data_IF_178266367220
#
_entry.id   IF_178266367220
#
_cell.length_a   1.000
_cell.length_b   1.000
_cell.length_c   1.000
_cell.angle_alpha   90.00
_cell.angle_beta   90.00
_cell.angle_gamma   90.00
#
_symmetry.space_group_name_H-M   'P 1'
#
loop_
_entity.id
_entity.type
_entity.pdbx_description
1 polymer ?
#
# COMPACT_ATOMS: atom_id res chain seq x y z
N UNK A 1 49.50 77.93 -5.90
CA UNK A 1 48.91 77.56 -4.63
C UNK A 1 47.20 77.95 -4.42
N UNK A 2 46.35 77.90 -4.20
CA UNK A 2 46.12 76.33 -3.76
C UNK A 2 44.96 76.19 -4.29
N UNK A 3 44.61 74.74 -3.39
CA UNK A 3 42.70 73.69 -4.30
C UNK A 3 41.90 74.05 -3.42
N UNK A 4 41.04 73.85 -4.77
CA UNK A 4 39.85 73.50 -4.94
C UNK A 4 38.72 72.89 -3.49
N UNK A 5 38.19 73.38 -2.59
CA UNK A 5 37.38 72.42 -1.66
C UNK A 5 36.31 72.20 -2.53
N UNK A 6 35.91 71.19 -2.33
CA UNK A 6 34.85 70.20 -2.73
C UNK A 6 34.13 70.42 -1.58
N UNK A 7 33.42 70.72 -1.42
CA UNK A 7 32.48 70.57 -0.02
C UNK A 7 31.54 69.55 -0.18
N UNK A 8 31.93 68.30 0.25
CA UNK A 8 31.28 67.28 0.88
C UNK A 8 29.63 68.23 0.90
N UNK A 9 28.38 67.87 0.35
CA UNK A 9 26.96 68.18 -0.03
C UNK A 9 26.82 67.11 1.25
N UNK A 10 26.63 68.07 2.47
CA UNK A 10 25.89 66.89 3.61
C UNK A 10 24.54 66.27 3.08
N UNK A 11 23.97 65.56 3.19
CA UNK A 11 22.55 64.88 2.57
C UNK A 11 21.97 65.05 3.81
N UNK A 12 20.80 65.85 3.40
CA UNK A 12 19.49 65.98 3.92
C UNK A 12 19.47 64.88 5.34
N UNK A 13 19.26 65.22 7.00
CA UNK A 13 18.48 64.44 7.67
C UNK A 13 17.90 63.69 7.61
N UNK A 14 18.22 61.96 7.32
CA UNK A 14 17.13 60.90 7.46
C UNK A 14 16.00 61.41 8.17
N UNK A 15 14.79 60.86 7.77
CA UNK A 15 13.87 60.88 8.79
C UNK A 15 13.85 59.86 9.43
N UNK A 16 13.24 59.92 10.67
CA UNK A 16 13.11 59.31 11.95
C UNK A 16 12.85 57.50 11.79
N UNK A 17 11.87 57.36 10.52
CA UNK A 17 11.50 56.07 9.82
C UNK A 17 13.14 55.34 9.17
N UNK A 18 13.09 56.18 8.17
CA UNK A 18 14.59 55.68 7.54
C UNK A 18 15.92 55.57 8.90
N UNK A 19 16.38 56.24 9.48
CA UNK A 19 16.89 55.68 10.59
C UNK A 19 16.37 54.30 11.54
N UNK A 20 15.37 53.97 12.13
CA UNK A 20 15.14 52.64 12.51
C UNK A 20 15.01 51.77 11.30
N UNK A 21 14.81 52.18 10.29
CA UNK A 21 14.66 50.83 9.13
C UNK A 21 16.35 50.45 8.73
N UNK A 22 17.70 51.12 8.87
CA UNK A 22 19.17 51.38 8.84
C UNK A 22 19.27 50.44 10.49
N UNK A 23 18.83 50.87 11.53
CA UNK A 23 18.95 50.12 12.43
C UNK A 23 18.76 49.14 12.40
N UNK A 24 17.74 48.63 11.79
CA UNK A 24 17.45 46.94 11.39
C UNK A 24 17.90 46.50 10.88
N UNK A 25 18.63 46.79 10.15
CA UNK A 25 19.83 46.19 9.06
C UNK A 25 20.72 45.73 9.59
N UNK A 26 21.19 46.72 10.62
CA UNK A 26 22.33 45.86 11.40
C UNK A 26 22.17 45.33 12.79
N UNK A 27 21.03 45.32 13.02
CA UNK A 27 20.17 44.47 13.92
C UNK A 27 21.08 42.97 14.35
N UNK A 28 21.54 43.11 15.21
CA UNK A 28 22.45 41.67 15.80
C UNK A 28 21.39 40.28 15.88
N UNK A 29 19.98 40.49 16.50
CA UNK A 29 19.48 39.89 16.70
C UNK A 29 18.17 40.07 15.99
N UNK A 30 17.16 38.64 15.80
CA UNK A 30 15.51 39.07 15.15
C UNK A 30 14.82 39.49 15.91
N UNK A 31 15.34 39.68 17.32
CA UNK A 31 13.86 40.29 18.07
C UNK A 31 13.96 41.52 17.93
N UNK A 32 15.34 41.94 18.13
CA UNK A 32 15.55 43.92 17.69
C UNK A 32 15.35 44.24 16.56
N UNK A 33 15.83 43.33 15.42
CA UNK A 33 15.25 43.49 14.22
C UNK A 33 13.81 43.70 13.98
N UNK A 34 13.16 42.55 14.46
CA UNK A 34 11.50 43.12 14.36
C UNK A 34 10.98 44.75 15.00
N UNK A 35 11.70 44.92 16.36
CA UNK A 35 11.13 46.10 16.92
C UNK A 35 11.69 46.81 16.14
N UNK A 36 12.56 47.39 15.41
CA UNK A 36 12.89 48.22 14.67
C UNK A 36 12.24 48.35 13.27
N UNK A 37 11.81 47.55 12.68
CA UNK A 37 11.32 47.21 11.55
C UNK A 37 9.85 47.58 11.66
N UNK A 38 9.12 47.64 13.24
CA UNK A 38 7.46 47.53 12.82
C UNK A 38 7.47 49.12 13.69
N UNK A 39 8.79 49.53 14.32
CA UNK A 39 8.48 51.21 14.58
C UNK A 39 8.63 52.03 13.07
N UNK A 40 9.72 50.85 12.68
CA UNK A 40 10.29 51.87 11.12
C UNK A 40 8.86 51.87 9.77
N UNK A 41 8.09 50.89 10.09
CA UNK A 41 7.06 50.90 9.14
C UNK A 41 5.57 51.66 9.86
N UNK A 42 5.44 51.46 11.00
CA UNK A 42 4.03 52.33 11.49
C UNK A 42 4.65 54.14 11.53
N UNK A 43 5.99 54.10 10.75
CA UNK A 43 6.57 55.71 10.52
C UNK A 43 6.19 56.14 9.28
N UNK A 44 5.51 55.22 8.51
CA UNK A 44 5.04 55.33 6.78
C UNK A 44 6.24 54.53 6.18
N UNK A 45 7.14 53.83 6.29
CA UNK A 45 9.22 53.75 5.66
C UNK A 45 8.73 52.28 4.99
N UNK A 46 8.36 52.84 3.29
CA UNK A 46 8.10 51.82 2.69
C UNK A 46 8.61 50.46 2.82
N UNK A 47 9.94 50.66 2.91
CA UNK A 47 11.11 49.73 2.62
C UNK A 47 10.89 48.69 4.27
N UNK A 48 10.95 49.32 5.80
CA UNK A 48 10.85 48.83 6.67
C UNK A 48 9.25 47.65 6.25
N UNK A 49 8.04 48.41 5.84
CA UNK A 49 7.06 47.35 5.22
C UNK A 49 7.38 46.38 4.82
N UNK A 50 7.82 46.27 4.02
CA UNK A 50 8.26 45.21 2.71
C UNK A 50 8.77 43.91 3.44
N UNK A 51 10.40 44.34 4.28
CA UNK A 51 11.46 43.77 5.11
C UNK A 51 10.43 43.24 6.33
N UNK A 52 9.17 43.91 6.41
CA UNK A 52 8.52 43.54 7.77
C UNK A 52 7.89 41.88 7.41
N UNK A 53 7.26 42.59 6.28
CA UNK A 53 6.27 41.15 5.82
C UNK A 53 6.89 40.43 4.93
N UNK A 54 8.39 40.45 4.86
CA UNK A 54 9.33 38.75 4.69
C UNK A 54 9.85 38.29 6.17
N UNK A 55 10.11 39.00 7.18
CA UNK A 55 10.47 38.47 8.56
C UNK A 55 9.10 37.62 8.99
N UNK A 56 7.78 38.16 8.85
CA UNK A 56 6.33 37.49 9.29
C UNK A 56 6.44 36.22 8.62
N UNK A 57 6.78 36.16 7.26
CA UNK A 57 6.70 35.45 5.88
C UNK A 57 7.49 33.52 6.31
N UNK A 58 8.78 34.37 6.85
CA UNK A 58 10.15 33.13 7.07
C UNK A 58 10.16 32.92 8.85
N UNK A 59 9.58 33.45 9.55
CA UNK A 59 9.72 33.70 11.33
C UNK A 59 8.41 32.84 12.11
N UNK A 60 6.79 33.36 11.19
CA UNK A 60 5.85 32.93 12.05
C UNK A 60 5.68 31.24 12.16
N UNK A 61 5.55 30.95 13.05
CA UNK A 61 4.95 29.46 13.48
C UNK A 61 3.61 29.62 13.14
N UNK A 62 2.64 30.29 12.84
CA UNK A 62 0.96 30.05 13.00
C UNK A 62 0.87 30.55 11.56
N UNK A 63 0.71 29.63 10.52
CA UNK A 63 0.13 30.02 8.94
C UNK A 63 -0.91 31.10 9.04
N UNK A 64 -2.14 31.03 9.66
CA UNK A 64 -2.96 31.55 9.20
C UNK A 64 -3.04 33.43 9.68
N UNK A 65 -2.31 33.57 10.45
CA UNK A 65 -1.77 35.43 10.42
C UNK A 65 -0.60 35.32 10.13
N UNK A 66 0.43 34.42 9.71
CA UNK A 66 1.26 34.92 8.80
C UNK A 66 1.05 35.63 7.40
N UNK A 67 0.14 34.24 6.85
CA UNK A 67 -0.30 34.96 5.53
C UNK A 67 -1.09 36.38 6.03
N UNK A 68 -2.20 36.58 6.70
CA UNK A 68 -2.73 37.59 6.67
C UNK A 68 -2.08 39.25 6.63
N UNK A 69 -0.95 38.97 8.17
CA UNK A 69 0.00 40.01 8.28
C UNK A 69 1.02 40.48 7.10
N UNK A 70 1.28 39.42 6.52
CA UNK A 70 2.36 39.23 5.48
C UNK A 70 1.26 40.33 3.99
N UNK A 71 0.71 39.93 3.93
CA UNK A 71 -0.36 40.57 2.59
C UNK A 71 -0.59 41.63 2.62
N UNK A 72 -0.94 42.09 3.90
CA UNK A 72 -1.31 42.94 4.62
C UNK A 72 -0.57 44.33 4.28
N UNK A 73 0.64 43.81 5.02
CA UNK A 73 2.09 44.75 4.67
C UNK A 73 2.71 44.83 3.52
N UNK A 74 2.41 44.01 2.55
CA UNK A 74 3.17 44.03 1.13
C UNK A 74 2.07 45.51 0.76
N UNK A 75 0.73 45.16 1.18
CA UNK A 75 -0.14 45.87 0.58
C UNK A 75 -0.08 47.77 0.84
N UNK A 76 0.59 47.74 1.77
CA UNK A 76 0.61 49.11 2.47
C UNK A 76 2.26 49.66 2.22
N UNK A 77 3.02 48.72 1.87
CA UNK A 77 4.43 48.85 1.29
C UNK A 77 4.19 49.58 0.02
N UNK A 78 3.82 48.60 -0.97
CA UNK A 78 2.73 48.61 -2.49
C UNK A 78 1.85 50.00 -3.05
N UNK A 79 1.52 50.17 -1.68
CA UNK A 79 0.34 51.38 -1.77
C UNK A 79 2.12 52.56 -1.63
N UNK A 80 2.61 52.94 -0.64
CA UNK A 80 3.48 53.71 -0.23
C UNK A 80 4.66 53.81 -1.32
N UNK A 81 4.83 53.25 -2.41
CA UNK A 81 5.79 52.89 -3.54
C UNK A 81 6.81 51.91 -3.81
N UNK A 82 6.34 51.27 -2.35
CA UNK A 82 8.01 50.08 -2.36
C UNK A 82 8.03 49.30 -3.57
N UNK A 83 9.33 49.26 -3.76
CA UNK A 83 10.01 48.22 -4.97
C UNK A 83 9.25 46.47 -3.81
N UNK A 84 8.70 45.71 -4.40
CA UNK A 84 8.51 44.32 -3.84
C UNK A 84 9.62 43.74 -5.08
N UNK A 85 9.93 42.63 -3.31
CA UNK A 85 10.59 40.96 -4.04
C UNK A 85 8.99 40.15 -4.80
N UNK A 86 9.28 40.49 -6.31
CA UNK A 86 8.13 39.85 -6.98
C UNK A 86 7.95 38.47 -6.57
N UNK A 87 9.05 37.59 -6.59
CA UNK A 87 8.95 36.24 -6.00
C UNK A 87 8.25 35.98 -4.67
N UNK A 88 8.55 36.81 -3.35
CA UNK A 88 7.80 36.84 -2.37
C UNK A 88 6.96 37.25 -2.33
N UNK A 89 6.46 38.60 -3.17
CA UNK A 89 5.18 38.84 -2.82
C UNK A 89 4.05 37.88 -3.88
N UNK A 90 4.43 37.24 -4.77
CA UNK A 90 3.94 36.15 -5.53
C UNK A 90 2.99 35.09 -4.87
N UNK A 91 4.36 34.62 -3.84
CA UNK A 91 3.84 33.49 -2.90
C UNK A 91 2.85 34.12 -1.90
N UNK A 92 2.89 34.89 -0.94
CA UNK A 92 2.51 35.42 -0.14
C UNK A 92 1.00 35.71 -0.73
N UNK A 93 0.88 36.35 -1.88
CA UNK A 93 -0.61 36.50 -2.59
C UNK A 93 -1.57 35.74 -2.69
N UNK A 94 -0.71 34.67 -3.51
CA UNK A 94 -0.85 32.98 -3.67
C UNK A 94 -2.25 32.32 -2.90
N UNK A 95 -0.72 32.12 -1.46
CA UNK A 95 -1.17 31.67 -0.23
C UNK A 95 -2.42 32.64 0.34
N UNK A 96 -2.76 33.65 0.38
CA UNK A 96 -3.50 35.16 0.81
C UNK A 96 -5.14 34.20 -0.12
N UNK A 97 -5.01 33.69 -1.21
CA UNK A 97 -5.95 33.13 -2.08
C UNK A 97 -6.38 35.11 -3.04
N UNK A 98 -5.55 35.89 -2.85
CA UNK A 98 -5.34 37.07 -3.93
C UNK A 98 -4.43 36.74 -4.89
N UNK A 99 -5.26 35.89 -6.33
CA UNK A 99 -5.18 35.22 -7.21
C UNK A 99 -4.46 36.20 -8.08
N UNK A 100 -4.94 37.40 -8.17
CA UNK A 100 -4.70 38.24 -9.54
C UNK A 100 -3.09 38.82 -8.73
N UNK A 101 -2.81 39.80 -8.08
CA UNK A 101 -1.69 40.24 -7.31
C UNK A 101 -0.48 39.09 -7.42
N UNK A 102 -0.99 38.22 -7.20
CA UNK A 102 -0.33 36.51 -7.21
C UNK A 102 0.26 36.35 -8.58
N UNK A 103 -0.41 36.37 -9.30
CA UNK A 103 -0.02 36.24 -10.81
C UNK A 103 0.65 37.00 -11.65
N UNK A 104 0.25 38.93 -11.52
CA UNK A 104 1.41 39.62 -11.97
C UNK A 104 2.43 39.66 -11.37
N UNK A 105 2.80 39.39 -10.02
CA UNK A 105 3.98 39.17 -9.63
C UNK A 105 4.93 38.06 -9.49
N UNK A 106 4.31 36.74 -9.65
CA UNK A 106 4.97 35.13 -10.30
C UNK A 106 5.15 36.17 -12.21
N UNK A 107 4.65 37.10 -12.72
CA UNK A 107 5.33 37.29 -14.28
C UNK A 107 6.20 38.08 -14.43
N UNK A 108 6.20 39.46 -13.32
CA UNK A 108 7.33 40.12 -12.94
C UNK A 108 8.53 38.98 -12.40
N UNK A 109 8.54 38.31 -11.20
CA UNK A 109 9.53 37.54 -11.19
C UNK A 109 10.04 36.70 -12.43
N UNK A 110 8.71 35.90 -13.16
CA UNK A 110 9.31 34.96 -14.09
C UNK A 110 10.24 35.38 -15.27
N UNK A 111 10.00 36.69 -15.33
CA UNK A 111 10.69 37.78 -16.39
C UNK A 111 12.13 37.85 -16.29
N UNK A 112 12.40 38.29 -14.74
CA UNK A 112 13.47 38.42 -13.93
C UNK A 112 14.57 36.98 -13.61
N UNK A 113 13.96 35.58 -14.49
CA UNK A 113 14.71 34.65 -13.92
C UNK A 113 14.19 33.51 -13.09
N UNK A 114 12.94 33.86 -12.17
CA UNK A 114 13.24 32.73 -11.18
C UNK A 114 12.70 31.94 -11.60
N UNK A 115 12.95 30.55 -11.40
CA UNK A 115 12.76 29.01 -11.64
C UNK A 115 11.28 29.02 -11.49
N UNK A 116 11.11 29.31 -9.92
CA UNK A 116 9.46 28.53 -9.25
C UNK A 116 8.28 29.69 -10.14
N UNK A 117 8.77 30.88 -10.12
CA UNK A 117 8.18 32.07 -10.50
C UNK A 117 7.11 32.01 -12.41
N UNK A 118 8.66 31.11 -13.21
CA UNK A 118 8.33 31.00 -14.00
C UNK A 118 7.17 29.48 -14.41
N UNK A 119 7.61 28.39 -13.30
CA UNK A 119 6.60 27.37 -13.45
C UNK A 119 5.45 27.73 -13.17
N UNK A 120 5.07 28.48 -11.57
CA UNK A 120 4.07 29.38 -11.26
C UNK A 120 2.79 29.96 -12.67
N UNK A 121 3.82 30.75 -13.24
CA UNK A 121 3.05 31.43 -14.32
C UNK A 121 2.78 30.97 -16.02
N UNK A 122 3.61 29.31 -16.15
CA UNK A 122 3.00 28.07 -17.04
C UNK A 122 2.35 27.90 -16.23
N UNK A 123 1.88 27.83 -15.28
CA UNK A 123 0.53 27.15 -14.29
C UNK A 123 -0.44 27.93 -14.48
N UNK A 124 -0.35 29.24 -14.25
CA UNK A 124 -2.00 30.05 -14.51
C UNK A 124 -1.77 30.85 -15.52
N UNK A 125 -1.35 29.81 -16.92
CA UNK A 125 -1.70 30.17 -18.45
C UNK A 125 -1.82 28.67 -18.59
N UNK A 126 -1.73 27.68 -18.25
CA UNK A 126 -2.42 26.20 -18.59
C UNK A 126 -3.61 25.71 -17.88
N UNK A 127 -4.06 26.55 -16.72
CA UNK A 127 -5.40 26.64 -15.88
C UNK A 127 -6.52 27.41 -16.03
N UNK A 128 -5.67 28.57 -17.27
CA UNK A 128 -6.80 29.81 -17.40
C UNK A 128 -7.15 30.25 -16.10
N UNK A 129 -6.89 30.43 -14.86
CA UNK A 129 -6.66 30.67 -13.93
C UNK A 129 -6.44 32.20 -14.17
N UNK A 130 -7.58 33.23 -13.93
CA UNK A 130 -6.83 34.91 -14.30
C UNK A 130 -6.17 35.49 -15.09
N UNK A 131 -5.80 34.73 -15.85
CA UNK A 131 -4.85 34.97 -17.27
C UNK A 131 -5.95 34.03 -18.52
N UNK A 132 -5.77 34.02 -19.56
CA UNK A 132 -6.38 33.71 -20.83
C UNK A 132 -6.15 32.16 -20.80
N UNK A 133 -6.62 30.88 -20.75
CA UNK A 133 -5.91 30.09 -21.34
C UNK A 133 -4.79 29.97 -22.43
N UNK A 134 -3.45 29.70 -22.25
CA UNK A 134 -2.94 29.84 -23.68
C UNK A 134 -1.85 28.67 -23.56
N UNK A 135 -1.74 27.74 -23.60
CA UNK A 135 -1.13 26.39 -23.49
C UNK A 135 0.60 26.90 -24.33
N UNK A 136 0.23 27.33 -24.93
CA UNK A 136 2.02 27.83 -25.66
C UNK A 136 2.74 28.90 -25.14
N UNK A 137 2.00 29.43 -24.36
CA UNK A 137 2.52 30.42 -22.79
C UNK A 137 3.16 29.63 -22.01
N UNK A 138 1.99 28.50 -21.69
CA UNK A 138 2.52 27.64 -20.57
C UNK A 138 3.77 26.84 -20.86
N UNK A 139 3.58 26.16 -22.05
CA UNK A 139 4.61 25.46 -22.49
C UNK A 139 6.60 26.57 -22.55
N UNK A 140 6.28 27.54 -22.85
CA UNK A 140 7.04 28.50 -23.16
C UNK A 140 8.00 29.00 -21.38
N UNK A 141 7.16 28.91 -20.56
CA UNK A 141 7.47 29.66 -19.19
C UNK A 141 7.72 28.42 -18.94
N UNK A 142 7.07 26.54 -18.71
CA UNK A 142 7.82 25.45 -18.28
C UNK A 142 9.01 25.02 -18.77
N UNK A 143 9.35 25.38 -19.96
CA UNK A 143 10.78 25.46 -20.58
C UNK A 143 11.64 26.13 -20.08
N UNK A 144 11.56 27.18 -19.65
CA UNK A 144 12.47 28.07 -19.22
C UNK A 144 12.91 27.59 -17.46
N UNK A 145 11.78 27.05 -16.81
CA UNK A 145 11.77 26.87 -15.69
C UNK A 145 12.36 25.13 -15.66
N UNK A 146 12.30 24.24 -16.96
CA UNK A 146 12.76 22.81 -17.03
C UNK A 146 14.36 23.38 -17.67
N UNK A 147 14.65 24.10 -18.36
CA UNK A 147 15.98 24.35 -18.59
C UNK A 147 17.28 24.76 -17.06
N UNK A 148 16.65 25.12 -16.07
CA UNK A 148 16.88 25.42 -14.80
C UNK A 148 16.58 24.46 -13.76
N UNK A 149 16.21 23.01 -14.79
CA UNK A 149 16.33 22.34 -13.16
C UNK A 149 15.31 21.75 -12.89
N UNK A 150 13.91 22.38 -13.14
CA UNK A 150 12.91 22.81 -11.98
C UNK A 150 12.01 21.54 -12.44
N UNK A 151 11.93 20.03 -11.58
CA UNK A 151 11.46 18.95 -12.23
C UNK A 151 10.03 18.77 -12.39
N UNK A 152 9.16 20.14 -11.40
CA UNK A 152 7.62 19.55 -11.69
C UNK A 152 7.46 20.54 -13.28
N UNK A 153 8.21 21.34 -13.87
CA UNK A 153 7.75 21.98 -14.87
C UNK A 153 8.63 21.22 -16.32
N UNK A 154 9.28 20.32 -16.05
CA UNK A 154 9.64 19.42 -16.78
C UNK A 154 8.70 18.47 -17.00
N UNK A 155 8.19 17.92 -15.72
CA UNK A 155 6.70 16.78 -15.77
C UNK A 155 5.85 17.44 -16.89
N UNK A 156 5.61 18.93 -16.28
CA UNK A 156 4.22 19.48 -16.62
C UNK A 156 4.22 19.71 -18.13
N UNK A 157 5.60 20.07 -18.60
CA UNK A 157 5.76 20.61 -20.16
C UNK A 157 6.23 18.78 -20.69
N UNK A 158 6.20 17.58 -20.68
CA UNK A 158 5.88 16.42 -21.16
C UNK A 158 4.71 16.26 -21.05
N UNK A 159 3.74 16.45 -20.11
CA UNK A 159 2.24 16.79 -20.70
C UNK A 159 1.57 17.52 -21.76
N UNK A 160 1.83 18.69 -22.05
CA UNK A 160 1.73 18.96 -22.87
C UNK A 160 2.46 18.52 -24.31
N UNK A 161 3.16 18.15 -24.38
CA UNK A 161 3.93 17.44 -25.32
C UNK A 161 3.27 15.88 -25.47
N UNK A 162 2.92 15.52 -24.75
CA UNK A 162 2.26 14.24 -25.01
C UNK A 162 0.78 14.12 -25.53
N UNK A 163 -0.16 15.40 -24.74
CA UNK A 163 -1.65 16.07 -25.55
C UNK A 163 -1.64 16.45 -26.75
N UNK A 164 -0.52 17.65 -26.96
CA UNK A 164 -0.63 18.16 -27.92
C UNK A 164 -0.66 19.25 -27.84
N UNK A 165 -1.00 19.59 -26.70
CA UNK A 165 -1.78 20.97 -26.04
C UNK A 165 -0.63 22.51 -26.21
N UNK A 166 -0.64 23.21 -27.04
CA UNK A 166 -0.17 25.09 -27.58
C UNK A 166 1.66 24.34 -27.64
N UNK A 167 1.62 23.08 -28.03
CA UNK A 167 2.92 22.41 -28.92
C UNK A 167 2.36 21.21 -29.28
N UNK A 168 3.12 20.97 -30.96
CA UNK A 168 2.50 19.76 -31.35
C UNK A 168 3.06 18.39 -30.55
N UNK A 169 2.06 17.32 -30.58
CA UNK A 169 2.30 16.20 -29.95
C UNK A 169 3.38 15.39 -30.37
N UNK A 170 4.15 15.35 -29.60
CA UNK A 170 5.51 14.55 -29.65
C UNK A 170 5.82 13.89 -28.12
N UNK A 171 5.29 12.29 -28.48
CA UNK A 171 6.05 11.37 -27.40
C UNK A 171 7.57 11.27 -27.22
N UNK A 172 8.26 11.54 -28.20
CA UNK A 172 9.74 11.11 -27.77
C UNK A 172 10.09 12.40 -26.62
N UNK A 173 9.73 13.41 -27.33
CA UNK A 173 10.35 14.56 -26.45
C UNK A 173 9.43 14.56 -24.79
N UNK A 174 8.08 14.06 -25.05
CA UNK A 174 7.24 14.19 -24.06
C UNK A 174 7.89 12.95 -22.38
N UNK A 175 8.62 12.12 -23.52
CA UNK A 175 9.43 11.13 -22.54
C UNK A 175 10.61 11.25 -21.97
N UNK A 176 11.43 12.28 -22.52
CA UNK A 176 12.53 12.52 -22.60
C UNK A 176 12.40 13.74 -21.56
N UNK A 177 11.57 14.43 -21.56
CA UNK A 177 11.61 15.85 -20.50
C UNK A 177 10.66 14.49 -18.87
N UNK A 178 9.89 13.61 -19.12
CA UNK A 178 9.63 12.93 -18.06
C UNK A 178 10.76 12.28 -17.37
N UNK A 179 11.24 11.56 -17.98
CA UNK A 179 12.97 11.25 -17.46
C UNK A 179 13.80 11.80 -17.06
N UNK A 180 13.21 12.86 -17.67
CA UNK A 180 14.60 14.55 -16.93
C UNK A 180 14.24 15.06 -15.70
N UNK A 181 12.20 14.85 -15.44
CA UNK A 181 11.69 15.15 -14.45
C UNK A 181 12.32 13.93 -13.51
N UNK A 182 12.17 12.79 -13.33
CA UNK A 182 12.64 11.63 -12.74
C UNK A 182 13.76 11.81 -12.40
N UNK A 183 15.10 11.90 -13.32
CA UNK A 183 16.19 12.03 -12.72
C UNK A 183 16.59 13.60 -11.81
N UNK A 184 15.54 14.67 -11.69
CA UNK A 184 15.70 15.56 -10.98
C UNK A 184 15.47 15.36 -9.49
N UNK A 185 14.77 13.87 -9.60
CA UNK A 185 14.22 13.62 -8.36
C UNK A 185 12.45 13.78 -8.19
N UNK A 186 11.77 14.26 -9.28
CA UNK A 186 10.31 14.22 -9.39
C UNK A 186 9.75 12.55 -9.24
N UNK A 187 9.46 12.99 -7.40
CA UNK A 187 8.32 11.26 -7.59
C UNK A 187 7.34 11.28 -8.59
N UNK A 188 6.74 12.31 -8.54
CA UNK A 188 5.58 12.50 -9.48
C UNK A 188 5.65 11.50 -10.93
N UNK A 189 7.02 12.24 -11.58
CA UNK A 189 7.36 11.64 -12.86
C UNK A 189 7.74 10.33 -12.30
N UNK A 190 8.76 9.76 -11.95
CA UNK A 190 8.83 8.50 -11.14
C UNK A 190 7.36 7.65 -11.41
N UNK A 191 6.34 7.90 -10.67
CA UNK A 191 5.33 6.94 -10.16
C UNK A 191 4.65 7.16 -12.07
N UNK A 192 4.34 8.31 -12.54
CA UNK A 192 3.84 8.40 -13.95
C UNK A 192 4.76 7.59 -15.43
N UNK A 193 6.36 7.50 -15.12
CA UNK A 193 7.08 6.56 -15.89
C UNK A 193 7.09 5.38 -15.84
N UNK A 194 6.45 4.34 -14.35
CA UNK A 194 7.04 3.19 -13.96
C UNK A 194 5.31 2.64 -14.50
N UNK A 195 4.39 3.51 -14.31
CA UNK A 195 2.74 3.12 -15.09
C UNK A 195 3.11 3.23 -16.55
N UNK A 196 3.67 3.99 -17.32
CA UNK A 196 3.72 4.29 -18.57
C UNK A 196 4.08 2.78 -19.14
N UNK A 197 5.16 3.13 -18.60
CA UNK A 197 6.50 1.83 -19.20
C UNK A 197 5.72 0.25 -19.07
N UNK A 198 5.21 0.25 -18.05
CA UNK A 198 4.20 -0.99 -17.78
C UNK A 198 3.36 -1.27 -18.60
N UNK A 199 2.50 -0.47 -18.63
CA UNK A 199 1.19 -0.60 -19.82
C UNK A 199 1.97 -0.38 -21.02
N UNK A 200 2.73 -0.03 -21.63
CA UNK A 200 3.26 0.61 -23.18
C UNK A 200 2.45 1.53 -23.19
N UNK A 201 2.09 2.83 -22.57
CA UNK A 201 0.90 3.48 -22.54
C UNK A 201 2.15 4.93 -23.06
N UNK A 202 1.41 5.64 -24.10
CA UNK A 202 2.26 6.72 -24.98
C UNK A 202 2.32 7.83 -23.22
N UNK A 203 3.58 7.98 -23.41
CA UNK A 203 4.82 8.59 -24.23
C UNK A 203 5.97 7.34 -24.08
N UNK A 204 5.41 5.94 -23.33
CA UNK A 204 6.30 5.08 -23.40
C UNK A 204 6.15 3.72 -23.85
N UNK A 205 6.93 3.50 -24.47
CA UNK A 205 6.88 1.65 -25.03
C UNK A 205 6.99 0.87 -23.52
N UNK A 206 6.47 -0.73 -23.87
CA UNK A 206 6.35 -1.55 -22.92
C UNK A 206 7.47 -1.75 -22.52
N UNK A 207 8.28 -1.19 -21.44
CA UNK A 207 9.72 -1.83 -20.53
C UNK A 207 9.54 -2.56 -19.21
N UNK A 208 9.34 -3.59 -19.27
CA UNK A 208 9.46 -3.96 -17.29
C UNK A 208 10.45 -3.46 -16.71
N UNK A 209 11.29 -3.63 -17.46
CA UNK A 209 13.05 -3.11 -16.22
C UNK A 209 13.10 -1.88 -16.35
N UNK A 210 12.87 -0.81 -16.89
CA UNK A 210 12.79 0.80 -17.04
C UNK A 210 11.48 0.57 -15.97
N UNK A 211 10.24 0.19 -15.98
CA UNK A 211 8.65 -0.09 -15.21
C UNK A 211 9.58 -0.36 -14.06
N UNK A 212 10.21 -1.46 -13.11
CA UNK A 212 10.74 -1.75 -12.46
C UNK A 212 11.49 -0.73 -11.53
N UNK A 213 12.86 0.12 -12.07
CA UNK A 213 13.71 0.98 -11.79
C UNK A 213 12.91 2.00 -11.02
N UNK A 214 11.98 2.63 -11.90
CA UNK A 214 11.21 3.85 -11.68
C UNK A 214 9.90 3.79 -10.70
N UNK A 215 9.23 2.52 -10.64
CA UNK A 215 8.61 1.87 -9.35
C UNK A 215 9.29 1.72 -8.26
N UNK A 216 10.73 1.25 -8.24
CA UNK A 216 11.66 0.83 -6.99
C UNK A 216 12.13 2.43 -6.39
N UNK A 217 12.10 3.55 -7.63
CA UNK A 217 12.92 5.01 -7.07
C UNK A 217 11.28 5.45 -6.55
N UNK A 218 10.58 5.18 -6.82
CA UNK A 218 9.28 6.14 -6.38
C UNK A 218 8.18 5.24 -5.09
N UNK A 219 8.82 4.36 -4.15
CA UNK A 219 8.52 3.54 -3.64
C UNK A 219 8.41 4.43 -1.80
N UNK A 220 9.17 5.32 -1.78
CA UNK A 220 9.20 6.11 -0.66
C UNK A 220 8.64 7.46 -0.61
N UNK A 221 7.45 8.04 -1.93
CA UNK A 221 7.18 9.04 -2.52
C UNK A 221 6.20 9.60 -1.29
N UNK A 222 6.22 11.21 -0.74
CA UNK A 222 5.24 11.64 -0.24
C UNK A 222 4.02 11.37 -0.62
N UNK A 223 3.78 11.69 -2.15
CA UNK A 223 2.62 11.72 -2.96
C UNK A 223 1.84 10.24 -3.03
N UNK A 224 0.87 10.43 -2.26
CA UNK A 224 0.06 9.37 -2.48
C UNK A 224 -0.26 8.26 -3.52
N UNK A 225 -1.18 9.08 -4.77
CA UNK A 225 -0.79 8.65 -6.11
C UNK A 225 0.57 7.72 -6.48
N UNK A 226 1.38 8.66 -6.86
CA UNK A 226 2.76 8.24 -7.25
C UNK A 226 3.31 6.62 -6.43
N UNK A 227 2.94 6.47 -5.12
CA UNK A 227 3.68 5.87 -4.05
C UNK A 227 2.38 4.57 -4.35
N UNK A 228 1.06 4.27 -4.51
CA UNK A 228 0.12 3.31 -4.65
C UNK A 228 0.15 2.91 -6.30
N UNK A 229 1.07 3.52 -7.55
CA UNK A 229 1.31 3.14 -8.74
C UNK A 229 2.22 2.59 -8.40
N UNK A 230 3.16 3.27 -7.80
CA UNK A 230 4.67 2.38 -8.07
C UNK A 230 4.36 0.95 -7.34
N UNK A 231 3.98 0.72 -6.27
CA UNK A 231 3.60 -0.76 -5.33
C UNK A 231 2.91 -1.44 -6.35
N UNK A 232 2.01 -0.85 -6.50
CA UNK A 232 1.26 -1.72 -7.52
C UNK A 232 1.84 -2.01 -9.29
N UNK A 233 2.76 -1.59 -9.95
CA UNK A 233 3.71 -2.02 -10.67
C UNK A 233 4.32 -2.92 -10.65
N UNK A 234 5.29 -2.88 -9.29
CA UNK A 234 6.14 -3.67 -8.33
C UNK A 234 5.37 -5.16 -8.43
N UNK A 235 4.35 -4.88 -7.39
CA UNK A 235 3.95 -6.40 -7.07
C UNK A 235 2.82 -6.90 -8.65
N UNK A 236 3.14 -6.28 -9.63
CA UNK A 236 2.63 -6.96 -11.05
C UNK A 236 3.54 -8.05 -11.51
N UNK A 237 4.66 -6.80 -11.79
CA UNK A 237 6.09 -7.71 -11.87
C UNK A 237 6.53 -8.71 -11.34
N UNK A 238 6.73 -8.44 -10.25
CA UNK A 238 7.03 -9.68 -9.08
C UNK A 238 6.14 -10.78 -9.24
N UNK A 239 4.76 -10.69 -9.36
CA UNK A 239 3.85 -11.57 -9.27
C UNK A 239 3.66 -12.55 -10.79
N UNK A 240 4.39 -11.83 -12.16
CA UNK A 240 4.22 -12.07 -13.13
C UNK A 240 6.20 -12.77 -13.62
N UNK A 241 6.95 -12.85 -12.51
CA UNK A 241 8.16 -12.47 -12.67
C UNK A 241 8.98 -12.04 -13.94
N UNK A 242 8.84 -10.66 -14.20
CA UNK A 242 8.96 -9.71 -15.32
C UNK A 242 9.73 -8.82 -14.92
N UNK A 243 10.28 -7.80 -15.69
CA UNK A 243 11.03 -6.72 -15.37
C UNK A 243 12.72 -6.72 -14.56
N UNK A 244 12.93 -8.19 -13.76
CA UNK A 244 14.00 -8.59 -13.36
C UNK A 244 13.51 -8.88 -11.83
N UNK A 245 12.52 -8.09 -11.31
CA UNK A 245 11.41 -8.51 -9.92
C UNK A 245 11.27 -9.74 -9.91
N UNK A 246 12.08 -9.96 -8.78
CA UNK A 246 11.41 -11.86 -7.49
C UNK A 246 11.36 -11.37 -6.63
N UNK A 247 10.18 -11.92 -6.51
CA UNK A 247 9.47 -12.43 -5.31
C UNK A 247 8.64 -13.23 -4.99
N UNK A 248 8.45 -13.57 -4.11
CA UNK A 248 6.91 -14.67 -3.83
C UNK A 248 5.47 -14.35 -4.80
N UNK A 249 5.23 -15.31 -5.31
CA UNK A 249 3.58 -14.71 -5.79
C UNK A 249 2.62 -14.01 -4.79
N UNK A 250 2.49 -14.81 -3.30
CA UNK A 250 2.16 -14.59 -2.31
C UNK A 250 2.07 -12.96 -1.68
N UNK A 251 3.76 -12.67 -1.63
CA UNK A 251 3.65 -11.03 -1.24
C UNK A 251 3.68 -10.11 -2.35
N UNK A 252 2.97 -10.75 -3.72
CA UNK A 252 2.90 -9.77 -4.67
C UNK A 252 1.16 -9.78 -4.43
N UNK A 253 0.40 -10.39 -4.23
CA UNK A 253 -0.78 -10.53 -3.83
C UNK A 253 -1.64 -10.08 -2.79
N UNK A 254 -0.80 -10.26 -1.77
CA UNK A 254 -0.81 -9.65 -0.55
C UNK A 254 -0.48 -7.89 -0.60
N UNK A 255 0.95 -7.45 -1.58
CA UNK A 255 0.86 -6.09 -1.29
C UNK A 255 -0.66 -5.13 -2.71
N UNK A 256 -1.23 -6.11 -3.52
CA UNK A 256 -2.41 -5.73 -3.90
C UNK A 256 -3.18 -5.88 -3.31
N UNK A 257 -3.86 -6.66 -2.49
CA UNK A 257 -4.85 -6.87 -1.32
C UNK A 257 -4.85 -5.69 -1.01
N UNK A 258 -3.74 -5.16 -0.18
CA UNK A 258 -3.46 -3.66 0.56
C UNK A 258 -4.19 -2.58 -0.06
N UNK A 259 -3.42 -2.56 -1.49
CA UNK A 259 -3.56 -1.46 -2.45
C UNK A 259 -5.11 -1.23 -2.64
N UNK A 260 -6.00 -2.42 -2.58
CA UNK A 260 -7.31 -2.48 -2.75
C UNK A 260 -8.10 -1.94 -1.70
N UNK A 261 -7.45 -2.33 -0.25
CA UNK A 261 -7.94 -1.80 1.16
C UNK A 261 -8.11 -0.33 1.16
N UNK A 262 -6.84 0.16 0.78
CA UNK A 262 -6.68 1.69 0.77
C UNK A 262 -7.26 2.28 -0.85
N UNK A 263 -8.03 1.75 -1.56
CA UNK A 263 -9.10 1.86 -2.58
C UNK A 263 -8.46 2.26 -3.66
N UNK A 264 -7.13 1.99 -3.83
CA UNK A 264 -6.62 1.60 -5.11
C UNK A 264 -7.08 0.88 -6.29
N UNK A 265 -7.94 1.26 -7.08
CA UNK A 265 -8.95 0.56 -8.15
C UNK A 265 -8.54 -0.38 -9.07
N UNK A 266 -7.49 0.04 -9.44
CA UNK A 266 -6.17 -0.66 -10.22
C UNK A 266 -5.94 -2.37 -9.54
N UNK A 267 -6.04 -1.91 -8.85
CA UNK A 267 -5.73 -3.08 -7.59
C UNK A 267 -6.32 -4.53 -7.48
N UNK A 268 -7.99 -4.21 -7.42
CA UNK A 268 -8.75 -5.48 -7.89
C UNK A 268 -8.37 -6.20 -9.05
N UNK A 269 -8.50 -5.46 -10.32
CA UNK A 269 -7.91 -6.16 -11.65
C UNK A 269 -7.00 -6.78 -11.40
N UNK A 270 -5.77 -5.95 -11.38
CA UNK A 270 -4.70 -7.14 -10.77
C UNK A 270 -4.57 -8.25 -10.08
N UNK A 271 -5.68 -8.00 -9.38
CA UNK A 271 -5.72 -9.34 -8.28
C UNK A 271 -6.14 -10.53 -9.08
N UNK A 272 -7.14 -10.31 -9.75
CA UNK A 272 -8.29 -11.16 -10.85
C UNK A 272 -6.89 -11.75 -11.98
N UNK A 273 -5.98 -10.65 -12.70
CA UNK A 273 -5.27 -11.37 -13.71
C UNK A 273 -4.58 -12.26 -13.08
N UNK A 274 -3.77 -12.57 -11.33
CA UNK A 274 -2.93 -12.62 -11.02
C UNK A 274 -3.34 -14.03 -10.72
N UNK A 275 -4.09 -13.69 -10.01
CA UNK A 275 -5.24 -15.62 -9.79
C UNK A 275 -5.71 -15.99 -10.87
N UNK A 276 -5.66 -15.83 -11.94
CA UNK A 276 -6.35 -16.50 -13.48
C UNK A 276 -5.05 -16.50 -13.59
N UNK A 277 -3.80 -16.60 -13.73
CA UNK A 277 -2.64 -16.67 -14.74
C UNK A 277 -2.16 -17.81 -13.07
N UNK A 278 -2.28 -17.85 -12.22
CA UNK A 278 -2.26 -19.01 -11.23
C UNK A 278 -2.90 -20.01 -11.24
N UNK A 279 -4.18 -20.07 -11.53
CA UNK A 279 -5.16 -20.81 -12.19
C UNK A 279 -4.70 -21.70 -13.57
N UNK A 280 -4.63 -20.62 -14.09
CA UNK A 280 -3.69 -21.58 -15.23
C UNK A 280 -3.05 -22.25 -15.37
N UNK A 281 -1.39 -22.21 -14.54
CA UNK A 281 -0.19 -22.42 -14.03
C UNK A 281 -0.76 -23.50 -13.57
N UNK A 282 -1.14 -23.70 -12.22
CA UNK A 282 -1.97 -24.83 -11.42
C UNK A 282 -2.37 -25.59 -12.42
N UNK A 283 -3.62 -25.18 -13.01
CA UNK A 283 -4.20 -26.31 -13.84
C UNK A 283 -3.61 -27.06 -15.15
N UNK A 284 -2.28 -26.57 -15.45
CA UNK A 284 -1.38 -26.98 -16.06
C UNK A 284 -0.20 -28.17 -15.62
N UNK A 285 -0.12 -27.46 -14.64
CA UNK A 285 1.09 -28.65 -13.83
C UNK A 285 0.17 -29.29 -13.23
N UNK A 286 -1.35 -29.33 -12.79
CA UNK A 286 -1.65 -31.02 -12.77
C UNK A 286 -1.95 -31.73 -13.76
N UNK A 287 -2.32 -31.18 -14.70
CA UNK A 287 -2.61 -32.13 -16.37
C UNK A 287 -1.31 -32.98 -16.35
N UNK A 288 0.16 -32.34 -15.97
CA UNK A 288 1.07 -33.45 -16.64
C UNK A 288 1.43 -34.11 -15.38
N UNK A 289 1.12 -33.57 -14.14
CA UNK A 289 1.27 -35.03 -12.95
C UNK A 289 0.51 -36.06 -13.32
N UNK A 290 -1.09 -35.64 -13.73
CA UNK A 290 -2.03 -36.97 -14.10
C UNK A 290 -1.16 -37.73 -15.36
N UNK A 291 -0.76 -36.82 -16.06
CA UNK A 291 0.08 -37.58 -17.08
C UNK A 291 0.97 -38.55 -17.07
N UNK A 292 1.80 -38.30 -15.95
CA UNK A 292 3.02 -38.80 -16.11
C UNK A 292 3.31 -39.94 -14.55
N UNK A 293 2.11 -39.55 -13.73
CA UNK A 293 1.85 -40.25 -12.56
C UNK A 293 2.52 -39.75 -11.50
N UNK A 294 3.36 -38.36 -11.46
CA UNK A 294 4.45 -37.90 -10.88
C UNK A 294 3.44 -37.11 -9.07
N UNK A 295 3.73 -38.42 -8.38
CA UNK A 295 3.31 -37.53 -6.98
C UNK A 295 3.66 -36.14 -6.34
N UNK A 296 5.11 -36.20 -6.85
CA UNK A 296 5.65 -34.90 -6.48
C UNK A 296 5.29 -33.61 -7.41
N UNK A 297 5.19 -34.09 -8.60
CA UNK A 297 4.70 -32.95 -9.11
C UNK A 297 3.20 -32.74 -8.84
N UNK A 298 2.62 -33.72 -8.67
CA UNK A 298 1.17 -33.39 -7.90
C UNK A 298 0.67 -32.51 -6.20
N UNK A 299 1.58 -32.72 -5.48
CA UNK A 299 1.89 -31.77 -4.19
C UNK A 299 2.80 -30.17 -4.91
N UNK A 300 3.13 -30.21 -5.85
CA UNK A 300 3.45 -29.33 -6.64
C UNK A 300 2.29 -28.17 -6.64
N UNK A 301 1.75 -28.81 -7.80
CA UNK A 301 0.23 -28.32 -8.13
C UNK A 301 -0.75 -27.92 -7.22
N UNK A 302 -0.74 -28.48 -6.32
CA UNK A 302 -1.51 -28.21 -5.35
C UNK A 302 -1.46 -26.98 -3.93
N UNK A 303 0.15 -27.17 -3.65
CA UNK A 303 0.59 -26.30 -2.90
C UNK A 303 0.84 -24.74 -3.89
N UNK A 304 0.82 -24.49 -5.06
CA UNK A 304 0.09 -23.85 -5.87
C UNK A 304 -1.20 -23.15 -5.90
N UNK A 305 -1.82 -24.40 -5.41
CA UNK A 305 -3.12 -23.65 -5.15
C UNK A 305 -4.26 -24.38 -5.91
N UNK A 306 -3.46 -25.68 -6.51
CA UNK A 306 -4.86 -26.12 -8.16
C UNK A 306 -6.02 -27.10 -6.76
N UNK A 307 -6.80 -26.60 -7.11
CA UNK A 307 -7.82 -27.37 -6.66
C UNK A 307 -7.99 -28.82 -7.23
N UNK A 308 -7.92 -29.23 -8.11
CA UNK A 308 -8.19 -30.92 -9.01
C UNK A 308 -6.67 -31.71 -8.52
N UNK A 309 -6.15 -30.83 -8.15
CA UNK A 309 -4.64 -31.60 -7.59
C UNK A 309 -4.85 -31.76 -5.96
N UNK A 310 -5.33 -30.47 -5.39
CA UNK A 310 -5.69 -31.08 -4.22
C UNK A 310 -6.72 -32.06 -3.51
N UNK A 311 -7.76 -32.29 -4.69
CA UNK A 311 -9.07 -33.24 -4.50
C UNK A 311 -8.13 -34.30 -4.71
N UNK A 312 -7.38 -34.35 -5.55
CA UNK A 312 -6.64 -35.27 -5.83
C UNK A 312 -5.81 -36.52 -4.52
N UNK A 313 -4.73 -35.39 -4.03
CA UNK A 313 -4.04 -36.25 -2.94
C UNK A 313 -5.24 -36.50 -1.77
N UNK A 314 -6.23 -35.69 -1.71
CA UNK A 314 -7.26 -35.88 -0.74
C UNK A 314 -7.38 -37.69 -0.65
N UNK A 315 -8.10 -37.66 -2.31
CA UNK A 315 -8.32 -39.18 -2.41
C UNK A 315 -7.62 -39.86 -2.88
N UNK A 316 -6.30 -39.85 -2.76
CA UNK A 316 -5.58 -40.55 -2.59
C UNK A 316 -4.64 -41.25 -1.37
N UNK A 317 -4.73 -40.09 -0.38
CA UNK A 317 -4.44 -40.16 1.28
C UNK A 317 -5.90 -41.37 1.77
N UNK A 318 -6.87 -40.93 1.22
CA UNK A 318 -8.23 -41.55 1.90
C UNK A 318 -8.17 -43.18 1.59
N UNK A 319 -7.93 -43.25 0.13
CA UNK A 319 -8.29 -44.66 -0.10
C UNK A 319 -6.74 -45.59 0.24
N UNK A 320 -5.29 -45.08 0.74
CA UNK A 320 -4.31 -45.40 1.19
C UNK A 320 -4.54 -45.96 2.63
N UNK A 321 -5.65 -45.10 3.33
CA UNK A 321 -5.98 -45.04 4.81
C UNK A 321 -6.79 -45.69 4.84
N UNK A 322 -7.60 -45.87 3.66
CA UNK A 322 -8.97 -47.19 3.58
C UNK A 322 -8.30 -48.58 3.59
N UNK A 323 -7.21 -48.54 3.29
CA UNK A 323 -6.43 -50.02 2.73
C UNK A 323 -5.07 -50.33 4.35
N UNK A 324 -5.24 -49.15 5.05
CA UNK A 324 -4.92 -49.87 6.42
C UNK A 324 -3.26 -49.31 6.43
N UNK A 325 -2.90 -48.23 5.85
CA UNK A 325 -1.87 -47.63 5.90
C UNK A 325 -1.85 -46.27 7.26
N UNK A 326 -0.77 -46.92 8.04
CA UNK A 326 -0.47 -45.88 8.98
C UNK A 326 0.51 -44.16 8.92
N UNK A 327 0.25 -43.00 8.72
CA UNK A 327 0.35 -41.76 8.39
C UNK A 327 0.75 -41.28 9.30
N UNK A 328 1.90 -40.69 9.51
CA UNK A 328 2.70 -39.60 10.08
C UNK A 328 1.98 -38.58 10.76
N UNK A 329 2.20 -37.65 11.52
CA UNK A 329 2.09 -36.51 11.87
C UNK A 329 2.04 -35.39 10.51
N UNK A 330 2.91 -35.58 9.91
CA UNK A 330 2.99 -34.64 8.67
C UNK A 330 1.83 -34.97 7.78
N UNK A 331 1.50 -35.83 7.53
CA UNK A 331 0.60 -36.26 6.23
C UNK A 331 -0.94 -35.97 6.90
N UNK A 332 -0.86 -36.05 7.55
CA UNK A 332 -2.24 -35.82 8.54
C UNK A 332 -2.46 -34.62 8.72
N UNK A 333 -1.39 -33.90 9.09
CA UNK A 333 -1.53 -31.82 8.91
C UNK A 333 -1.88 -31.51 7.43
N UNK A 334 -1.08 -32.27 6.52
CA UNK A 334 -1.44 -31.81 5.05
C UNK A 334 -3.07 -32.20 4.91
N UNK A 335 -3.36 -33.27 5.01
CA UNK A 335 -4.97 -33.85 4.86
C UNK A 335 -5.71 -32.93 5.59
N UNK A 336 -5.40 -32.18 6.56
CA UNK A 336 -6.84 -31.19 7.01
C UNK A 336 -6.52 -30.03 6.43
N UNK A 337 -5.25 -29.59 6.17
CA UNK A 337 -5.09 -28.00 4.92
C UNK A 337 -6.01 -28.38 4.03
N UNK A 338 -5.99 -29.31 3.70
CA UNK A 338 -6.34 -29.98 2.39
C UNK A 338 -7.78 -29.54 2.25
N UNK A 339 -8.00 -30.53 3.41
CA UNK A 339 -9.84 -30.38 3.75
C UNK A 339 -10.28 -29.44 3.85
N UNK A 340 -9.49 -28.40 4.37
CA UNK A 340 -10.03 -26.71 5.10
C UNK A 340 -9.85 -25.99 3.14
N UNK A 341 -8.89 -25.90 2.69
CA UNK A 341 -9.31 -25.35 1.37
C UNK A 341 -10.26 -25.51 0.46
N UNK A 342 -10.30 -26.89 0.42
CA UNK A 342 -11.13 -27.63 -0.24
C UNK A 342 -12.60 -27.59 0.39
N UNK A 343 -13.19 -27.20 1.19
CA UNK A 343 -14.31 -26.96 2.07
C UNK A 343 -14.97 -25.36 1.45
N UNK A 344 -13.98 -24.29 2.05
CA UNK A 344 -14.01 -22.79 1.58
C UNK A 344 -14.99 -22.91 0.76
N UNK A 345 -14.03 -23.69 -0.35
CA UNK A 345 -14.67 -23.41 -2.12
C UNK A 345 -15.97 -24.23 -2.81
N UNK A 346 -16.55 -24.63 -1.20
CA UNK A 346 -17.84 -25.46 -1.21
C UNK A 346 -18.11 -26.72 -1.73
N UNK A 347 -16.97 -27.41 -2.27
CA UNK A 347 -16.89 -28.73 -2.80
C UNK A 347 -16.54 -30.44 -2.80
N UNK A 348 -16.52 -30.06 -1.34
CA UNK A 348 -15.97 -31.86 -0.76
C UNK A 348 -16.79 -32.97 -0.73
N UNK A 349 -16.65 -34.14 -2.05
CA UNK A 349 -17.40 -34.87 -2.09
C UNK A 349 -17.87 -35.81 -0.75
N UNK A 350 -18.58 -36.00 -0.23
CA UNK A 350 -19.39 -36.87 1.32
C UNK A 350 -18.45 -38.44 1.33
N UNK A 351 -18.22 -38.75 0.31
CA UNK A 351 -17.30 -40.18 -0.08
C UNK A 351 -15.64 -39.70 0.14
N UNK A 352 -15.79 -38.49 -0.36
CA UNK A 352 -14.14 -38.16 0.59
C UNK A 352 -13.69 -37.79 1.78
N UNK A 353 -14.73 -37.14 2.32
CA UNK A 353 -15.01 -36.78 3.83
C UNK A 353 -14.61 -37.68 4.90
N UNK A 354 -15.60 -39.21 4.87
CA UNK A 354 -15.57 -39.80 5.56
C UNK A 354 -13.71 -40.74 6.08
N UNK A 355 -13.40 -41.35 4.79
CA UNK A 355 -12.64 -42.24 5.16
C UNK A 355 -11.25 -41.18 5.97
N UNK A 356 -11.19 -39.93 5.41
CA UNK A 356 -10.38 -38.62 6.16
C UNK A 356 -10.46 -38.81 7.52
N UNK A 357 -11.66 -38.44 7.79
CA UNK A 357 -12.38 -38.33 9.14
C UNK A 357 -11.99 -39.33 10.19
N UNK A 358 -12.81 -40.96 9.80
CA UNK A 358 -12.18 -41.80 10.29
C UNK A 358 -10.53 -42.11 10.55
N UNK A 359 -9.69 -41.83 9.76
CA UNK A 359 -8.75 -42.06 9.85
C UNK A 359 -7.80 -41.00 10.87
N UNK A 360 -8.55 -39.69 11.16
CA UNK A 360 -7.70 -38.87 12.01
C UNK A 360 -8.53 -39.37 13.58
N UNK A 361 -9.77 -39.91 13.24
CA UNK A 361 -10.11 -41.07 14.76
C UNK A 361 -8.93 -41.67 14.99
N UNK A 362 -8.67 -42.53 14.06
CA UNK A 362 -7.91 -43.54 15.16
C UNK A 362 -6.56 -43.26 15.10
N UNK A 363 -6.20 -42.18 14.28
CA UNK A 363 -4.72 -41.21 15.01
C UNK A 363 -4.75 -40.62 15.91
N UNK A 364 -5.95 -39.98 16.23
CA UNK A 364 -6.54 -39.12 17.67
C UNK A 364 -6.55 -41.01 18.78
N UNK A 365 -6.77 -41.81 18.75
CA UNK A 365 -6.88 -43.10 19.55
C UNK A 365 -5.55 -43.18 19.58
N UNK A 366 -4.57 -43.59 18.90
CA UNK A 366 -3.20 -44.24 18.91
C UNK A 366 -2.69 -42.75 19.34
N UNK A 367 -2.73 -41.84 19.62
CA UNK A 367 -1.88 -40.50 20.83
C UNK A 367 -2.86 -40.59 21.55
N UNK A 368 -3.92 -41.14 22.20
CA UNK A 368 -4.40 -40.71 23.11
C UNK A 368 -3.99 -42.36 23.83
N UNK A 369 -3.75 -43.36 23.48
CA UNK A 369 -3.16 -44.62 23.61
C UNK A 369 -2.04 -44.79 24.64
N UNK A 370 -1.01 -43.58 23.35
CA UNK A 370 0.35 -43.50 23.93
C UNK A 370 0.66 -42.07 25.03
N UNK A 371 -0.52 -42.15 26.19
CA UNK A 371 -0.64 -41.29 26.89
C UNK A 371 0.07 -39.59 26.75
N UNK A 372 -0.48 -39.14 24.93
CA UNK A 372 -0.05 -38.10 24.60
C UNK A 372 -1.25 -37.14 24.65
N UNK A 373 -2.19 -36.80 25.03
CA UNK A 373 -3.48 -36.29 25.17
C UNK A 373 -3.31 -34.59 24.55
N UNK A 374 -2.11 -33.96 25.03
CA UNK A 374 -2.37 -32.71 24.76
C UNK A 374 -2.21 -32.59 22.65
N UNK A 375 -1.36 -33.58 22.17
CA UNK A 375 -0.82 -34.09 20.68
C UNK A 375 -2.48 -33.98 20.07
N UNK A 376 -3.21 -35.51 20.68
CA UNK A 376 -4.27 -35.53 20.33
C UNK A 376 -5.82 -34.11 19.95
N UNK A 377 -5.50 -33.97 21.09
CA UNK A 377 -6.17 -32.36 20.97
C UNK A 377 -5.61 -31.28 20.17
N UNK A 378 -4.41 -31.04 20.04
CA UNK A 378 -3.64 -29.92 19.30
C UNK A 378 -3.92 -30.78 17.56
N UNK A 379 -4.25 -31.59 17.30
CA UNK A 379 -4.46 -32.50 15.91
C UNK A 379 -5.99 -31.60 15.58
N UNK A 380 -6.91 -30.99 16.93
CA UNK A 380 -7.76 -30.77 16.81
C UNK A 380 -7.79 -28.73 17.26
N UNK A 381 -6.60 -28.26 17.27
CA UNK A 381 -6.75 -26.83 17.85
C UNK A 381 -5.98 -26.26 17.17
N UNK A 382 -5.32 -26.45 15.79
CA UNK A 382 -4.49 -26.00 14.55
C UNK A 382 -5.57 -25.84 14.24
N UNK A 383 -6.58 -26.31 14.23
CA UNK A 383 -7.89 -26.26 13.17
C UNK A 383 -8.75 -24.78 13.05
N UNK A 384 -8.22 -24.07 13.68
CA UNK A 384 -8.43 -22.79 13.55
C UNK A 384 -9.69 -22.23 12.19
N UNK A 385 -11.00 -22.54 11.94
CA UNK A 385 -11.38 -22.75 10.99
C UNK A 385 -12.48 -23.71 10.59
N UNK A 386 -11.76 -25.22 10.96
CA UNK A 386 -13.29 -26.27 11.21
C UNK A 386 -14.09 -25.93 11.68
N UNK A 387 -15.67 -26.87 11.45
CA UNK A 387 -16.53 -26.21 11.92
C UNK A 387 -16.68 -26.98 13.33
N UNK A 388 -17.03 -26.35 13.87
CA UNK A 388 -17.06 -26.91 16.02
C UNK A 388 -17.29 -28.47 15.71
N UNK A 389 -18.14 -28.67 14.86
CA UNK A 389 -19.04 -30.13 15.15
C UNK A 389 -17.99 -31.28 14.73
N UNK A 390 -17.43 -30.65 13.26
CA UNK A 390 -16.19 -32.03 12.88
C UNK A 390 -15.19 -32.15 14.21
N UNK A 391 -14.91 -31.19 14.54
CA UNK A 391 -13.58 -31.44 15.55
C UNK A 391 -13.94 -31.93 16.33
N UNK A 392 -15.49 -31.91 17.37
CA UNK A 392 -16.25 -33.03 17.89
C UNK A 392 -16.55 -34.00 17.46
N UNK A 393 -16.53 -34.35 16.43
CA UNK A 393 -16.45 -35.83 16.10
C UNK A 393 -15.36 -36.43 15.63
N UNK A 394 -14.14 -35.79 15.41
CA UNK A 394 -13.01 -36.89 15.37
C UNK A 394 -12.67 -36.97 16.70
N UNK A 395 -12.44 -36.03 18.09
CA UNK A 395 -12.69 -36.47 19.25
C UNK A 395 -13.60 -37.30 19.62
N UNK A 396 -14.85 -37.21 19.53
CA UNK A 396 -15.86 -38.15 19.74
C UNK A 396 -15.20 -39.93 19.09
N UNK A 397 -14.90 -39.85 17.69
CA UNK A 397 -14.62 -41.12 17.26
C UNK A 397 -12.96 -41.82 18.33
N UNK A 398 -12.33 -40.69 18.23
CA UNK A 398 -11.14 -41.02 19.27
C UNK A 398 -11.20 -41.77 20.60
N UNK A 399 -12.28 -41.49 20.94
CA UNK A 399 -12.40 -41.10 22.57
C UNK A 399 -13.67 -42.69 22.49
N UNK A 400 -13.92 -42.92 21.00
CA UNK A 400 -14.85 -43.97 21.59
C UNK A 400 -14.23 -45.52 21.20
N UNK A 401 -13.00 -45.44 20.34
CA UNK A 401 -11.80 -46.15 20.05
C UNK A 401 -11.35 -46.77 21.88
N UNK A 402 -10.60 -45.54 21.52
CA UNK A 402 -10.09 -45.61 23.34
C UNK A 402 -10.71 -46.54 24.28
N UNK A 403 -11.88 -46.11 24.41
CA UNK A 403 -12.82 -46.91 25.28
C UNK A 403 -13.54 -48.18 24.82
N UNK A 404 -13.63 -48.78 23.64
CA UNK A 404 -14.05 -49.68 23.42
C UNK A 404 -12.90 -51.19 22.80
N UNK A 405 -11.42 -50.31 23.31
CA UNK A 405 -10.66 -51.58 23.33
C UNK A 405 -10.39 -52.05 24.61
N UNK A 406 -11.66 -52.32 25.80
CA UNK A 406 -11.76 -53.00 26.34
C UNK A 406 -10.69 -52.82 27.61
N UNK A 407 -10.01 -51.89 27.73
CA UNK A 407 -9.23 -51.90 28.92
C UNK A 407 -9.16 -50.71 29.98
N UNK A 408 -10.12 -51.31 30.88
CA UNK A 408 -11.40 -50.39 32.00
C UNK A 408 -10.10 -49.43 32.87
N UNK A 409 -8.89 -49.88 33.27
CA UNK A 409 -7.91 -49.03 33.56
C UNK A 409 -7.25 -47.65 32.73
N UNK A 410 -7.58 -47.52 31.44
CA UNK A 410 -7.55 -46.42 30.50
C UNK A 410 -8.42 -45.86 30.62
N UNK A 411 -9.57 -46.48 30.33
CA UNK A 411 -11.04 -45.60 30.58
C UNK A 411 -11.78 -44.71 31.63
N UNK A 412 -11.19 -45.11 32.87
CA UNK A 412 -11.10 -44.22 33.87
C UNK A 412 -10.29 -43.41 33.83
N UNK A 413 -9.22 -43.24 33.42
CA UNK A 413 -8.19 -42.10 32.72
C UNK A 413 -8.30 -41.63 31.76
N UNK A 414 -9.60 -41.68 30.96
CA UNK A 414 -10.07 -40.72 29.87
C UNK A 414 -11.07 -40.00 30.40
N UNK A 415 -11.83 -40.74 31.48
CA UNK A 415 -13.14 -40.14 32.13
C UNK A 415 -12.65 -38.78 32.96
N UNK A 416 -11.72 -39.58 33.45
CA UNK A 416 -10.57 -38.84 34.56
C UNK A 416 -10.37 -37.31 33.90
N UNK A 417 -9.69 -37.47 32.65
CA UNK A 417 -9.19 -36.43 31.99
C UNK A 417 -10.62 -35.55 31.55
N UNK A 418 -11.77 -36.07 31.05
CA UNK A 418 -12.39 -34.93 30.74
C UNK A 418 -13.32 -34.27 31.98
N UNK A 419 -13.38 -35.42 33.31
CA UNK A 419 -13.60 -34.71 34.34
C UNK A 419 -12.60 -33.56 34.99
N UNK A 420 -11.14 -33.27 35.12
CA UNK A 420 -10.34 -32.50 35.37
C UNK A 420 -10.31 -31.99 34.55
N UNK A 421 -11.25 -31.62 33.21
CA UNK A 421 -11.09 -30.13 32.63
C UNK A 421 -12.36 -29.30 32.61
N UNK A 422 -13.28 -29.87 33.55
CA UNK A 422 -14.71 -29.64 33.77
C UNK A 422 -14.56 -27.92 34.48
N UNK A 423 -13.69 -28.04 34.89
CA UNK A 423 -13.45 -26.05 35.03
C UNK A 423 -12.90 -25.17 33.90
N UNK A 424 -12.48 -26.03 32.77
CA UNK A 424 -11.55 -24.86 32.16
C UNK A 424 -13.71 -24.64 30.88
N UNK A 425 -13.64 -23.28 30.46
CA UNK A 425 -14.73 -22.84 29.66
C UNK A 425 -14.72 -24.04 28.58
N UNK A 426 -14.66 -24.74 27.54
CA UNK A 426 -14.40 -25.66 27.77
C UNK A 426 -15.36 -26.90 27.47
N UNK A 427 -15.73 -26.78 28.96
CA UNK A 427 -16.87 -27.88 29.58
C UNK A 427 -18.47 -27.64 28.48
N UNK A 428 -18.66 -26.35 27.66
CA UNK A 428 -18.93 -26.67 26.45
C UNK A 428 -19.38 -27.61 25.50
N UNK A 429 -17.92 -27.37 25.48
CA UNK A 429 -17.81 -29.48 24.26
C UNK A 429 -18.74 -30.35 24.62
N UNK A 430 -18.75 -30.50 26.12
CA UNK A 430 -19.55 -31.86 26.39
C UNK A 430 -21.32 -31.99 26.38
N UNK A 431 -21.86 -30.90 26.60
CA UNK A 431 -22.75 -30.47 26.27
C UNK A 431 -23.10 -29.85 24.67
N UNK A 432 -22.30 -29.90 24.10
CA UNK A 432 -22.23 -29.37 22.70
C UNK A 432 -22.32 -31.06 21.87
N UNK A 433 -21.55 -31.88 22.53
CA UNK A 433 -21.54 -33.39 22.15
C UNK A 433 -22.57 -34.09 22.33
N UNK A 434 -23.57 -34.11 22.94
CA UNK A 434 -24.68 -34.46 23.56
C UNK A 434 -25.55 -33.94 22.85
N UNK A 435 -25.50 -32.65 22.68
CA UNK A 435 -26.19 -31.93 21.65
C UNK A 435 -26.25 -32.23 19.98
N UNK A 436 -24.83 -32.37 19.58
CA UNK A 436 -24.68 -32.56 18.08
C UNK A 436 -24.61 -34.11 17.55
N UNK A 437 -25.06 -35.12 19.02
CA UNK A 437 -25.45 -36.27 19.03
C UNK A 437 -26.97 -36.25 18.49
N UNK A 438 -27.74 -35.65 18.99
CA UNK A 438 -28.91 -35.26 19.58
C UNK A 438 -29.61 -34.49 17.85
N UNK A 439 -28.69 -33.88 16.74
CA UNK A 439 -28.86 -32.72 15.82
C UNK A 439 -28.38 -33.85 14.63
N UNK A 440 -27.24 -34.70 14.90
CA UNK A 440 -26.55 -35.97 13.59
C UNK A 440 -27.54 -36.53 13.56
N UNK A 441 -28.87 -36.77 12.55
CA UNK A 441 -29.62 -37.87 11.93
C UNK A 441 -29.54 -38.78 13.08
N UNK A 442 -30.49 -38.84 14.23
CA UNK A 442 -30.33 -40.14 15.14
C UNK A 442 -30.35 -41.61 14.07
N UNK A 443 -30.97 -41.58 13.03
CA UNK A 443 -31.16 -42.50 12.41
C UNK A 443 -29.92 -43.51 11.42
N UNK A 444 -29.32 -42.04 11.12
CA UNK A 444 -27.90 -42.65 10.33
C UNK A 444 -26.73 -42.96 11.12
N UNK A 445 -26.61 -42.43 12.73
CA UNK A 445 -26.11 -42.80 13.67
C UNK A 445 -26.47 -44.48 13.76
N UNK A 446 -27.15 -44.30 14.62
CA UNK A 446 -27.68 -46.02 15.01
C UNK A 446 -27.72 -47.11 13.82
N UNK A 447 -27.80 -46.51 12.07
CA UNK A 447 -27.65 -47.14 11.04
C UNK A 447 -26.08 -47.78 11.30
N UNK A 448 -24.66 -46.88 11.44
CA UNK A 448 -23.41 -47.35 11.58
C UNK A 448 -22.92 -47.89 12.63
N UNK A 449 -23.62 -47.74 14.32
CA UNK A 449 -23.74 -48.82 15.20
C UNK A 449 -24.13 -50.09 15.24
N UNK A 450 -24.91 -50.38 14.18
CA UNK A 450 -25.31 -51.80 13.77
C UNK A 450 -24.40 -52.27 12.74
N UNK A 451 -23.95 -51.22 12.00
CA UNK A 451 -22.50 -51.91 10.96
C UNK A 451 -21.14 -52.62 11.22
N UNK A 452 -20.59 -51.69 12.58
CA UNK A 452 -20.00 -52.03 13.46
C UNK A 452 -20.14 -53.43 14.28
N UNK A 453 -20.94 -53.43 14.91
CA UNK A 453 -21.62 -54.63 15.56
C UNK A 453 -21.70 -55.82 15.18
N UNK A 454 -22.15 -55.66 13.40
CA UNK A 454 -21.95 -56.54 12.66
C UNK A 454 -20.96 -57.41 12.40
N UNK A 455 -19.31 -56.94 12.84
CA UNK A 455 -18.23 -57.74 12.59
C UNK A 455 -17.83 -58.21 14.07
N UNK A 456 -18.48 -58.26 15.17
CA UNK A 456 -17.90 -58.43 15.89
C UNK A 456 -19.30 -59.39 17.12
N UNK A 457 -19.33 -60.25 17.04
CA UNK A 457 -20.45 -61.32 17.88
C UNK A 457 -20.45 -60.84 19.21
N UNK A 458 -22.05 -60.89 19.27
CA UNK A 458 -22.84 -61.05 20.74
C UNK A 458 -22.22 -60.74 21.70
N UNK A 459 -22.50 -59.62 22.54
CA UNK A 459 -22.41 -59.39 24.37
C UNK A 459 -22.20 -57.74 24.56
#
# INVERSE_FOLDING_TARGET
>A
MGLFGFGKKKQPPLDEGERLYRQALSAGGMRQKLEYLEQSAALGNRHAKAALARCYWENFSNEAEKIQKAAALLDEAAAAGALLDSGLAGRIYDKAGRKEEAARHYRAAAEQGDSWAQFKTGWNYAQGTFLEQDYEKAAYWYEKASEQGYAAASNNLAVLYGNGRGVPQDYETARTLMEKAAAQGSQVARGNLAWDYYHGEAPCPQDDEKAAAHAQAGMDSKDDTCRRRCRYVRAMLAGQNRGGVRDRWDNAVYALRRLADEGFAPAKEGLELLNRQEEARTTGLYRKALESGDMEMMDQAAQNGCFDAELYLLKDAAKRLSEGETFGEREITKCMVWYRLTRERGQVPREVLWPILDALGEVGYQLLSENKPKDAFYLVKDTDGLDHALCQYVLAHAFYLHTASRDFSETDRSIAYCRAFRNNPQAQLLKNYKKMCETIDRDLFFLQLNRVAVKGKEG
#
